data_IF_203570424988
#
_entry.id   IF_203570424988
#
_cell.length_a   1.000
_cell.length_b   1.000
_cell.length_c   1.000
_cell.angle_alpha   90.00
_cell.angle_beta   90.00
_cell.angle_gamma   90.00
#
_symmetry.space_group_name_H-M   'P 1'
#
loop_
_entity.id
_entity.type
_entity.pdbx_description
1 polymer ?
#
# COMPACT_ATOMS: atom_id res chain seq x y z
N UNK A 1 -1.38 -16.99 12.08
CA UNK A 1 -0.98 -16.75 10.40
C UNK A 1 0.19 -15.19 10.55
N UNK A 2 0.68 -15.23 9.74
CA UNK A 2 1.76 -13.91 9.75
C UNK A 2 1.04 -12.83 9.20
N UNK A 3 1.01 -11.79 9.97
CA UNK A 3 0.30 -10.35 9.99
C UNK A 3 0.60 -9.53 8.32
N UNK A 4 -0.24 -8.63 8.41
CA UNK A 4 0.29 -8.12 7.23
C UNK A 4 1.16 -6.73 7.13
N UNK A 5 1.45 -6.38 6.08
CA UNK A 5 2.68 -5.13 5.86
C UNK A 5 1.67 -4.71 5.05
N UNK A 6 0.93 -3.12 5.40
CA UNK A 6 0.43 -2.61 4.28
C UNK A 6 1.31 -1.13 4.32
N UNK A 7 1.20 -0.26 3.19
CA UNK A 7 1.19 0.50 2.81
C UNK A 7 0.23 2.00 2.48
N UNK A 8 0.92 2.96 3.26
CA UNK A 8 -0.33 3.92 3.16
C UNK A 8 0.08 4.99 2.51
N UNK A 9 -0.23 5.82 1.12
CA UNK A 9 0.08 7.15 0.42
C UNK A 9 -1.14 7.95 0.64
N UNK A 10 -0.88 9.43 0.86
CA UNK A 10 -1.84 10.29 0.35
C UNK A 10 -2.17 10.61 -1.19
N UNK A 11 -1.37 10.20 -1.83
CA UNK A 11 -1.73 10.15 -3.38
C UNK A 11 -0.61 9.03 -4.25
N UNK A 12 -1.14 8.20 -4.33
CA UNK A 12 -0.61 6.88 -5.23
C UNK A 12 -0.69 7.22 -7.18
N UNK A 13 0.85 7.41 -7.37
CA UNK A 13 1.32 7.40 -8.71
C UNK A 13 2.57 6.52 -8.82
N UNK A 14 2.42 5.33 -9.80
CA UNK A 14 3.36 4.66 -10.03
C UNK A 14 4.83 4.99 -11.06
N UNK A 15 4.43 6.21 -11.27
CA UNK A 15 5.64 7.49 -12.34
C UNK A 15 6.17 7.98 -11.37
N UNK A 16 5.71 8.22 -10.16
CA UNK A 16 6.24 9.05 -9.10
C UNK A 16 7.41 8.36 -8.10
N UNK A 17 8.52 8.89 -7.87
CA UNK A 17 9.03 8.08 -6.48
C UNK A 17 8.93 7.50 -5.47
N UNK A 18 7.48 7.68 -4.82
CA UNK A 18 6.79 6.80 -3.57
C UNK A 18 5.87 6.08 -4.36
N UNK A 19 5.39 6.03 -5.06
CA UNK A 19 4.52 5.24 -5.67
C UNK A 19 5.47 4.08 -6.49
N UNK A 20 6.56 4.44 -7.00
CA UNK A 20 7.48 3.21 -7.62
C UNK A 20 7.93 2.89 -6.27
N UNK A 21 8.48 3.51 -5.44
CA UNK A 21 8.65 2.48 -4.03
C UNK A 21 7.93 1.77 -3.46
N UNK A 22 6.63 1.96 -3.31
CA UNK A 22 5.50 1.79 -2.61
C UNK A 22 4.76 0.34 -3.53
N UNK A 23 5.61 0.24 -4.97
CA UNK A 23 5.57 -1.25 -5.42
C UNK A 23 6.23 -2.43 -5.24
N UNK A 24 7.40 -1.72 -5.15
CA UNK A 24 8.96 -2.45 -5.10
C UNK A 24 8.53 -3.52 -3.54
N UNK A 25 8.36 -2.39 -2.06
CA UNK A 25 8.04 -2.68 -1.10
C UNK A 25 6.97 -3.91 -1.29
N UNK A 26 5.67 -3.60 -1.89
CA UNK A 26 4.76 -4.78 -1.49
C UNK A 26 5.66 -5.44 -2.09
N UNK A 27 6.05 -5.78 -3.29
CA UNK A 27 6.19 -7.11 -4.51
C UNK A 27 7.55 -7.48 -3.32
N UNK A 28 8.22 -6.96 -2.75
CA UNK A 28 9.31 -7.52 -1.53
C UNK A 28 8.33 -8.50 -0.69
N UNK A 29 7.91 -7.62 0.00
CA UNK A 29 6.77 -8.17 1.46
C UNK A 29 5.82 -9.69 1.11
N UNK A 30 5.17 -9.64 -0.25
CA UNK A 30 4.93 -10.38 -0.92
C UNK A 30 5.94 -11.86 -1.01
N UNK A 31 6.91 -11.57 -1.54
CA UNK A 31 7.67 -12.61 -1.81
C UNK A 31 7.73 -13.36 -0.23
N UNK A 32 7.81 -12.54 0.82
CA UNK A 32 8.68 -12.84 1.82
C UNK A 32 7.23 -13.57 2.81
N UNK A 33 6.30 -13.52 1.78
CA UNK A 33 5.09 -14.09 2.77
C UNK A 33 4.20 -13.56 3.37
N UNK A 34 4.03 -12.42 3.11
CA UNK A 34 3.57 -11.20 3.87
C UNK A 34 2.27 -10.70 2.95
N UNK A 35 1.49 -10.72 2.93
CA UNK A 35 0.30 -10.02 2.67
C UNK A 35 0.56 -8.38 2.62
N UNK A 36 0.49 -7.82 1.68
CA UNK A 36 0.88 -6.28 1.24
C UNK A 36 -0.02 -5.93 0.30
N UNK A 37 -0.70 -4.24 0.84
CA UNK A 37 -1.66 -3.87 0.13
C UNK A 37 -1.34 -2.42 0.23
N UNK A 38 -1.79 -1.85 -1.00
CA UNK A 38 -1.10 -0.42 -0.58
C UNK A 38 -2.16 0.36 -0.98
N UNK A 39 -2.78 1.33 0.32
CA UNK A 39 -4.02 1.96 0.10
C UNK A 39 -3.02 3.76 0.19
N UNK A 40 -4.25 4.30 -0.69
CA UNK A 40 -4.19 5.61 -0.73
C UNK A 40 -5.34 6.44 -0.53
N UNK A 41 -5.04 7.84 -0.50
CA UNK A 41 -6.51 8.72 -0.09
C UNK A 41 -6.75 9.23 -1.45
N UNK A 42 -5.71 9.47 -2.66
CA UNK A 42 -6.20 9.95 -4.44
C UNK A 42 -5.49 8.74 -5.17
N UNK A 43 -6.06 7.81 -5.93
CA UNK A 43 -5.08 7.41 -7.20
C UNK A 43 -4.95 8.55 -8.16
N UNK A 44 -4.22 8.46 -8.78
CA UNK A 44 -3.49 9.72 -10.13
C UNK A 44 -4.54 8.97 -11.27
N UNK A 45 -5.12 9.68 -11.65
CA UNK A 45 -6.28 9.43 -12.92
C UNK A 45 -5.39 8.58 -14.12
N UNK A 46 -6.17 7.64 -14.66
CA UNK A 46 -5.73 6.91 -15.75
C UNK A 46 -4.51 5.44 -15.55
N UNK A 47 -4.27 5.39 -14.15
CA UNK A 47 -3.74 4.28 -13.54
C UNK A 47 -4.54 3.07 -13.42
N UNK A 48 -3.57 1.65 -14.17
CA UNK A 48 -4.65 0.16 -14.61
C UNK A 48 -4.36 -0.19 -12.84
N UNK A 49 -2.67 0.04 -12.01
CA UNK A 49 -2.46 -0.90 -10.97
C UNK A 49 -3.69 -0.16 -9.90
N UNK A 50 -4.24 -0.76 -9.92
CA UNK A 50 -5.82 -0.08 -8.50
C UNK A 50 -5.35 -0.08 -7.23
N UNK A 51 -4.32 0.90 -6.23
CA UNK A 51 -4.11 0.70 -4.96
C UNK A 51 -5.53 0.99 -3.89
N UNK A 52 -5.62 0.29 -3.24
CA UNK A 52 -7.03 0.34 -2.40
C UNK A 52 -7.69 2.38 -1.69
N UNK A 53 -8.44 2.27 -1.86
CA UNK A 53 -9.00 3.71 -1.32
C UNK A 53 -8.61 3.45 0.46
N UNK A 54 -8.09 4.66 1.31
CA UNK A 54 -7.57 4.68 2.17
C UNK A 54 -8.16 4.55 3.79
N UNK A 55 -9.88 4.81 2.89
CA UNK A 55 -10.64 4.56 3.58
C UNK A 55 -11.20 3.13 4.02
N UNK A 56 -10.86 2.11 2.59
CA UNK A 56 -11.06 1.18 3.58
C UNK A 56 -10.30 -0.06 4.19
N UNK A 57 -9.28 0.80 4.70
CA UNK A 57 -8.30 0.91 5.63
C UNK A 57 -8.92 -0.42 6.91
N UNK A 58 -9.48 0.41 7.27
CA UNK A 58 -9.91 -0.19 8.57
C UNK A 58 -10.72 -1.75 8.29
N UNK A 59 -11.12 -2.01 7.22
CA UNK A 59 -11.83 -3.58 6.62
C UNK A 59 -10.94 -4.65 7.22
N UNK A 60 -9.19 -3.76 6.70
CA UNK A 60 -8.72 -4.90 6.49
C UNK A 60 -7.53 -4.87 7.47
N UNK A 61 -7.32 -3.51 8.58
CA UNK A 61 -7.06 -3.75 9.90
C UNK A 61 -7.05 -4.89 11.05
N UNK A 62 -6.00 -5.22 11.59
CA UNK A 62 -5.73 -6.10 12.21
C UNK A 62 -4.53 -5.83 13.83
N UNK A 63 -4.47 -5.76 14.61
CA UNK A 63 -3.23 -5.76 15.58
C UNK A 63 -1.87 -5.96 15.28
N UNK A 64 -1.83 -7.51 14.81
CA UNK A 64 -0.92 -7.96 14.20
C UNK A 64 -0.44 -7.72 12.92
N UNK A 65 -1.01 -6.28 12.35
CA UNK A 65 -0.52 -5.71 10.71
C UNK A 65 0.46 -4.43 11.59
N UNK A 66 1.33 -4.34 10.67
CA UNK A 66 2.40 -3.56 10.62
C UNK A 66 1.69 -2.42 9.31
N UNK A 67 1.47 -1.19 9.44
CA UNK A 67 1.10 0.02 8.47
C UNK A 67 2.70 0.79 8.23
N UNK A 68 2.86 0.79 7.19
CA UNK A 68 4.27 2.02 6.87
C UNK A 68 3.72 3.37 5.82
N UNK A 69 3.73 4.05 6.83
CA UNK A 69 2.87 5.24 5.77
C UNK A 69 4.50 6.19 5.27
N UNK A 70 3.92 6.41 4.31
CA UNK A 70 4.88 7.61 3.26
C UNK A 70 4.25 8.80 3.29
N UNK A 71 5.09 9.65 4.30
CA UNK A 71 4.97 10.98 4.21
C UNK A 71 5.98 11.77 3.48
N UNK A 72 4.89 11.90 2.73
CA UNK A 72 5.57 13.69 1.59
C UNK A 72 5.45 15.08 2.18
#
# INVERSE_FOLDING_TARGET
>A
MTGAIHQLLSVFDPADAQGHMALRLRDIFSRWGYNSEIFTGINSPGIEIKAKLAEDLPEDDNPDNILLYHAS
#
